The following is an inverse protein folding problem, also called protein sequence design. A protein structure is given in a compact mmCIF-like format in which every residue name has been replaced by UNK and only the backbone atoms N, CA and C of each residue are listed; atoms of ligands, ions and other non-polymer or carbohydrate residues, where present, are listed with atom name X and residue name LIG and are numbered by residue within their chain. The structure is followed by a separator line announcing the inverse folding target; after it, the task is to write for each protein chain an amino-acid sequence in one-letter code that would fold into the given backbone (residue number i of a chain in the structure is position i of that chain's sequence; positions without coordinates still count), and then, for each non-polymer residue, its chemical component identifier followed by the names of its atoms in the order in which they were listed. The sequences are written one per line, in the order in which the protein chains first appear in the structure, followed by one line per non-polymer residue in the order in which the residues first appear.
data_IF_700925872863
#
_entry.id   IF_700925872863
#
_cell.length_a   1.000
_cell.length_b   1.000
_cell.length_c   1.000
_cell.angle_alpha   90.00
_cell.angle_beta   90.00
_cell.angle_gamma   90.00
#
_symmetry.space_group_name_H-M   'P 1'
#
loop_
_entity.id
_entity.type
_entity.pdbx_description
1 polymer ?
#
# COMPACT_ATOMS: atom_id res chain seq x y z
N UNK A 1 -15.56 27.47 3.18
CA UNK A 1 -14.90 27.05 2.48
C UNK A 1 -13.35 25.80 2.76
N UNK A 2 -13.76 24.85 3.01
CA UNK A 2 -13.11 23.48 3.26
C UNK A 2 -12.18 24.14 2.38
N UNK A 3 -10.75 23.80 2.97
CA UNK A 3 -9.06 23.75 2.69
C UNK A 3 -9.48 22.27 0.76
N UNK A 4 -9.03 22.69 0.03
CA UNK A 4 -8.83 21.38 -0.84
C UNK A 4 -8.26 20.08 -0.66
N UNK A 5 -8.65 19.02 -0.58
CA UNK A 5 -7.87 17.25 0.14
C UNK A 5 -6.58 17.14 -0.49
N UNK A 6 -5.74 17.41 -0.70
CA UNK A 6 -4.17 16.82 -1.78
C UNK A 6 -4.00 16.03 -1.84
N UNK A 7 -4.12 15.17 -2.61
CA UNK A 7 -3.44 13.77 -2.62
C UNK A 7 -2.44 13.36 -2.95
N UNK A 8 -1.36 13.08 -2.52
CA UNK A 8 -0.02 12.61 -3.09
C UNK A 8 -0.38 12.05 -4.34
N UNK A 9 0.84 12.46 -5.13
CA UNK A 9 1.00 12.61 -6.55
C UNK A 9 0.34 13.12 -7.21
N UNK A 10 -1.02 14.00 -6.44
CA UNK A 10 -1.79 14.62 -7.62
C UNK A 10 -2.93 13.54 -8.00
N UNK A 11 -2.98 12.27 -8.01
CA UNK A 11 -3.95 11.32 -8.74
C UNK A 11 -5.00 11.38 -7.53
N UNK A 12 -6.15 11.11 -8.11
CA UNK A 12 -7.58 10.57 -7.06
C UNK A 12 -7.44 8.90 -6.62
N UNK A 13 -7.28 8.74 -5.39
CA UNK A 13 -7.16 7.47 -4.81
C UNK A 13 -8.17 6.64 -5.27
N UNK A 14 -9.61 7.31 -5.61
CA UNK A 14 -10.54 6.50 -6.24
C UNK A 14 -11.01 6.11 -7.58
N UNK A 15 -10.13 6.33 -8.80
CA UNK A 15 -9.15 6.40 -9.94
C UNK A 15 -8.66 4.90 -9.56
N UNK A 16 -7.45 4.84 -8.93
CA UNK A 16 -6.62 3.66 -8.58
C UNK A 16 -7.15 2.47 -7.58
N UNK A 17 -8.32 2.96 -7.24
CA UNK A 17 -8.98 1.59 -5.89
C UNK A 17 -10.38 1.78 -6.06
N UNK A 18 -11.26 1.86 -7.76
CA UNK A 18 -12.65 2.10 -7.54
C UNK A 18 -13.49 1.71 -6.55
N UNK A 19 -14.81 2.30 -5.94
CA UNK A 19 -15.57 1.57 -5.11
C UNK A 19 -14.59 2.19 -3.57
N UNK A 20 -13.52 2.40 -3.63
CA UNK A 20 -13.36 2.38 -2.23
C UNK A 20 -14.11 4.06 -1.46
N UNK A 21 -13.98 3.58 -0.49
CA UNK A 21 -14.70 4.77 0.93
C UNK A 21 -14.27 4.69 2.28
N UNK A 22 -14.05 6.21 2.56
CA UNK A 22 -13.63 6.56 3.37
C UNK A 22 -13.35 5.61 4.55
N UNK A 23 -12.26 5.02 4.92
CA UNK A 23 -12.16 3.91 6.34
C UNK A 23 -12.21 4.87 7.40
N UNK A 24 -11.13 5.67 7.64
CA UNK A 24 -10.89 6.60 8.74
C UNK A 24 -9.68 7.78 8.45
N UNK A 25 -9.98 8.75 8.79
CA UNK A 25 -8.99 9.53 8.74
C UNK A 25 -7.58 9.91 10.26
N UNK A 26 -6.35 9.96 9.76
CA UNK A 26 -5.69 9.51 10.76
C UNK A 26 -4.43 10.92 11.41
N UNK A 27 -4.22 11.31 11.83
CA UNK A 27 -3.79 12.33 12.16
C UNK A 27 -2.34 11.81 12.23
N UNK A 28 -1.04 12.72 11.31
CA UNK A 28 0.15 12.23 11.09
C UNK A 28 1.28 13.52 11.60
N UNK A 29 2.49 13.25 11.50
CA UNK A 29 3.51 14.78 11.75
C UNK A 29 3.38 14.87 13.00
N UNK A 30 4.12 15.39 13.32
CA UNK A 30 5.17 15.77 14.50
C UNK A 30 4.56 16.85 15.50
N UNK A 31 5.08 16.82 16.44
CA UNK A 31 4.06 17.73 17.67
C UNK A 31 3.96 18.82 17.06
N UNK A 32 3.03 19.59 16.86
CA UNK A 32 2.24 20.75 16.26
C UNK A 32 2.22 21.00 15.09
N UNK A 33 1.97 20.05 14.31
CA UNK A 33 1.89 19.85 12.85
C UNK A 33 0.60 19.55 12.44
N UNK A 34 -1.04 19.73 12.22
CA UNK A 34 -1.49 19.12 11.98
C UNK A 34 -1.88 18.55 10.65
N UNK A 35 -1.17 17.57 10.82
CA UNK A 35 -1.38 16.92 9.20
C UNK A 35 -2.44 15.92 9.46
N UNK A 36 -3.40 15.72 8.31
CA UNK A 36 -4.28 14.86 8.47
C UNK A 36 -4.48 13.88 7.11
N UNK A 37 -3.85 11.83 7.72
CA UNK A 37 -4.16 11.34 6.51
C UNK A 37 -5.56 10.57 6.02
N UNK A 38 -6.24 10.50 5.25
CA UNK A 38 -7.60 10.08 5.02
C UNK A 38 -7.10 8.46 4.12
N UNK A 39 -7.40 7.43 4.80
CA UNK A 39 -7.18 6.03 4.77
C UNK A 39 -8.42 5.55 3.87
N UNK A 40 -8.62 4.97 2.45
CA UNK A 40 -9.79 4.47 1.82
C UNK A 40 -9.50 3.14 1.51
N UNK A 41 -10.64 2.62 1.95
CA UNK A 41 -10.82 1.00 1.31
C UNK A 41 -11.73 0.37 0.43
N UNK A 42 -11.12 -0.65 0.31
CA UNK A 42 -12.43 -1.38 -0.82
C UNK A 42 -12.41 -2.68 -0.61
N UNK A 43 -13.30 -3.80 -0.36
CA UNK A 43 -13.14 -5.49 -0.60
C UNK A 43 -13.69 -5.66 -1.95
N UNK A 44 -12.84 -6.42 -3.03
CA UNK A 44 -12.89 -7.02 -3.94
C UNK A 44 -12.79 -8.44 -4.49
N UNK A 45 -13.79 -8.76 -5.00
CA UNK A 45 -13.30 -10.44 -5.88
C UNK A 45 -12.05 -10.36 -6.37
N UNK A 46 -10.97 -11.10 -6.27
CA UNK A 46 -9.76 -11.10 -6.76
C UNK A 46 -9.46 -11.24 -8.22
N UNK A 47 -9.13 -10.30 -9.14
CA UNK A 47 -8.76 -11.17 -10.46
C UNK A 47 -7.06 -10.36 -10.68
N UNK A 48 -6.63 -11.47 -12.11
CA UNK A 48 -5.18 -11.33 -12.23
C UNK A 48 -5.77 -9.72 -12.78
N UNK A 49 -4.45 -8.99 -12.73
CA UNK A 49 -3.90 -7.58 -13.35
C UNK A 49 -5.02 -6.69 -13.11
N UNK A 50 -6.15 -6.75 -11.87
CA UNK A 50 -7.09 -6.07 -11.36
C UNK A 50 -6.44 -4.58 -10.90
N UNK A 51 -5.42 -5.09 -9.68
CA UNK A 51 -4.53 -3.93 -9.20
C UNK A 51 -3.23 -3.36 -9.94
N UNK A 52 -2.91 -3.76 -11.24
CA UNK A 52 -1.72 -3.67 -12.07
C UNK A 52 -1.53 -1.97 -12.03
N UNK A 53 -3.21 -0.87 -12.86
CA UNK A 53 -2.70 0.74 -12.33
C UNK A 53 -2.22 0.84 -11.22
N UNK A 54 -2.54 0.40 -9.96
CA UNK A 54 -2.33 0.89 -8.67
C UNK A 54 -0.89 0.95 -8.32
N UNK A 55 -0.04 -0.89 -8.28
CA UNK A 55 0.93 -1.28 -8.30
C UNK A 55 1.49 -0.22 -9.37
N UNK A 56 1.49 -0.08 -10.57
CA UNK A 56 2.25 1.30 -11.70
C UNK A 56 2.39 2.59 -10.95
N UNK A 57 1.08 2.77 -10.23
CA UNK A 57 1.14 4.38 -9.88
C UNK A 57 2.19 4.25 -8.68
N UNK A 58 2.24 2.92 -7.98
CA UNK A 58 2.82 2.98 -7.01
C UNK A 58 4.80 3.08 -7.28
N UNK A 59 4.74 2.31 -8.46
CA UNK A 59 6.20 2.37 -9.03
C UNK A 59 6.36 3.47 -9.26
N UNK A 60 5.43 4.33 -10.03
CA UNK A 60 6.39 5.78 -10.32
C UNK A 60 5.93 6.88 -9.64
N UNK A 61 6.12 6.92 -7.87
CA UNK A 61 5.71 8.22 -7.51
C UNK A 61 4.48 8.64 -7.49
N UNK A 62 3.66 7.88 -8.44
CA UNK A 62 2.02 8.74 -7.96
C UNK A 62 1.30 8.27 -7.24
N UNK A 63 1.53 7.23 -6.65
CA UNK A 63 0.60 6.73 -5.17
C UNK A 63 1.71 6.09 -4.03
N UNK A 64 1.25 6.61 -3.02
CA UNK A 64 1.93 5.93 -1.72
C UNK A 64 0.45 5.26 -0.91
N UNK A 65 1.74 5.01 0.54
CA UNK A 65 1.06 4.17 1.52
C UNK A 65 0.19 3.63 1.51
N UNK A 66 0.28 2.74 0.04
CA UNK A 66 -1.22 1.26 -0.17
C UNK A 66 -0.51 0.09 1.05
N UNK A 67 -1.81 -0.50 1.15
CA UNK A 67 -1.83 -1.59 1.96
C UNK A 67 -2.42 -2.85 1.09
N UNK A 68 -2.25 -3.73 0.45
CA UNK A 68 -3.04 -4.84 -0.06
C UNK A 68 -3.05 -6.05 0.66
N UNK A 69 -4.50 -6.66 0.97
CA UNK A 69 -4.50 -7.67 1.80
C UNK A 69 -5.64 -8.72 1.84
N UNK A 70 -5.51 -10.14 2.41
CA UNK A 70 -6.81 -10.74 2.33
C UNK A 70 -8.17 -9.76 3.44
N UNK A 71 -8.84 -10.53 3.04
CA UNK A 71 -9.56 -9.94 4.27
C UNK A 71 -9.76 -10.24 5.76
N UNK A 72 -8.92 -11.61 5.94
CA UNK A 72 -8.79 -11.22 7.45
C UNK A 72 -7.61 -10.71 8.03
N UNK A 73 -6.83 -9.79 7.18
CA UNK A 73 -5.52 -9.43 7.42
C UNK A 73 -4.35 -10.35 8.34
N UNK A 74 -4.11 -11.34 7.10
CA UNK A 74 -3.19 -12.22 7.48
C UNK A 74 -2.19 -12.17 7.03
N UNK A 75 -2.58 -11.70 5.23
CA UNK A 75 -1.20 -11.35 4.40
C UNK A 75 -1.36 -9.83 3.91
N UNK A 76 -0.37 -9.04 4.50
CA UNK A 76 -0.44 -7.99 3.72
C UNK A 76 1.11 -7.58 2.69
N UNK A 77 0.62 -6.65 1.69
CA UNK A 77 1.76 -6.35 0.71
C UNK A 77 1.63 -5.28 0.62
N UNK A 78 2.68 -4.51 1.04
CA UNK A 78 3.47 -3.30 1.23
C UNK A 78 4.15 -2.42 0.13
N UNK A 79 3.61 -2.27 -1.18
CA UNK A 79 4.50 -2.03 -2.03
C UNK A 79 5.17 -0.31 -2.53
N UNK A 80 6.26 -0.07 -2.85
CA UNK A 80 7.09 1.53 -2.76
C UNK A 80 7.70 1.12 -4.01
N UNK A 81 8.16 2.35 -4.60
CA UNK A 81 8.89 2.29 -5.30
C UNK A 81 10.34 1.29 -5.13
N UNK A 82 10.74 0.86 -6.35
CA UNK A 82 11.74 -0.38 -6.22
C UNK A 82 11.69 -1.74 -5.37
N UNK A 83 10.55 -1.87 -4.58
CA UNK A 83 9.97 -3.11 -3.83
C UNK A 83 8.46 -3.40 -3.33
N UNK A 84 8.96 -4.07 -2.15
CA UNK A 84 7.69 -4.44 -1.63
C UNK A 84 7.52 -4.92 -0.26
N UNK A 85 7.05 -4.60 0.86
CA UNK A 85 7.51 -5.55 2.12
C UNK A 85 6.00 -6.72 1.71
N UNK A 86 6.45 -7.83 2.39
CA UNK A 86 5.43 -8.86 2.69
C UNK A 86 5.76 -9.23 4.28
N UNK A 87 4.15 -9.06 4.58
CA UNK A 87 4.02 -9.35 6.13
C UNK A 87 3.07 -10.57 6.45
N UNK A 88 3.57 -11.30 6.92
CA UNK A 88 2.63 -12.74 6.61
C UNK A 88 2.65 -13.00 8.17
N UNK A 89 1.52 -14.09 8.18
CA UNK A 89 0.76 -14.22 9.49
C UNK A 89 2.15 -15.26 10.50
N UNK A 90 2.84 -15.93 9.84
CA UNK A 90 3.73 -16.80 10.60
C UNK A 90 5.74 -16.90 9.82
N UNK A 91 6.40 -16.94 10.86
CA UNK A 91 7.25 -16.92 10.01
C UNK A 91 8.13 -18.46 8.95
N UNK A 92 7.09 -19.27 9.26
CA UNK A 92 7.03 -20.49 8.19
C UNK A 92 6.59 -20.07 6.96
N UNK A 93 5.34 -19.68 6.93
CA UNK A 93 5.23 -18.77 6.15
C UNK A 93 5.59 -17.81 5.37
N UNK A 94 6.25 -17.01 5.72
CA UNK A 94 7.43 -15.88 5.32
C UNK A 94 8.97 -16.75 4.60
N UNK A 95 9.22 -17.84 5.77
CA UNK A 95 10.69 -18.13 5.23
C UNK A 95 10.24 -19.13 3.51
N UNK A 96 8.78 -19.94 3.45
CA UNK A 96 8.68 -20.58 2.29
C UNK A 96 8.60 -19.26 1.46
N UNK A 97 7.42 -18.42 1.53
CA UNK A 97 7.71 -17.10 0.58
C UNK A 97 9.29 -16.84 0.08
N UNK A 98 9.92 -16.61 1.61
CA UNK A 98 11.48 -16.08 0.88
C UNK A 98 12.30 -16.86 0.14
N UNK A 99 11.54 -18.43 0.71
CA UNK A 99 12.65 -19.46 -0.46
C UNK A 99 12.08 -19.73 -1.79
N UNK A 100 10.79 -19.37 -2.25
CA UNK A 100 10.21 -19.80 -3.74
C UNK A 100 10.68 -17.85 -4.79
N UNK A 101 10.74 -17.14 -4.00
CA UNK A 101 11.27 -15.92 -4.29
C UNK A 101 12.69 -15.34 -4.18
N UNK A 102 13.12 -16.00 -3.64
CA UNK A 102 15.06 -15.34 -3.30
C UNK A 102 15.35 -14.31 -4.35
N UNK A 103 15.19 -14.78 -5.41
CA UNK A 103 16.06 -13.37 -6.05
C UNK A 103 15.21 -11.96 -6.45
N UNK A 104 14.12 -11.97 -5.52
CA UNK A 104 13.34 -10.91 -5.04
C UNK A 104 13.71 -10.14 -3.46
N UNK A 105 14.84 -10.69 -3.31
CA UNK A 105 15.36 -10.24 -1.59
C UNK A 105 16.53 -9.05 -2.27
N UNK A 106 16.57 -8.14 -1.71
CA UNK A 106 17.19 -6.81 -1.46
C UNK A 106 18.31 -7.56 -1.32
N UNK A 107 19.82 -7.04 -2.32
CA UNK A 107 21.06 -7.49 -2.20
C UNK A 107 21.61 -6.32 -0.50
N UNK A 108 20.79 -6.11 -0.33
CA UNK A 108 21.18 -4.48 0.57
C UNK A 108 20.75 -5.38 1.85
N UNK A 109 21.56 -4.95 3.25
CA UNK A 109 21.00 -5.52 4.90
C UNK A 109 19.80 -4.84 5.00
N UNK A 110 20.37 -3.44 4.59
CA UNK A 110 19.00 -2.66 4.98
C UNK A 110 17.46 -2.96 4.13
N UNK A 111 17.69 -3.28 3.07
CA UNK A 111 16.26 -3.56 2.25
C UNK A 111 16.21 -2.47 1.13
N UNK A 112 16.46 -1.35 1.32
CA UNK A 112 16.81 0.07 0.21
C UNK A 112 17.94 -0.41 -0.76
#
# INVERSE_FOLDING_TARGET
MGKPVEFFGGRDPHTLNPGSELWTTVRDGDPGECRFVHLYVSERPWQPGMIDPLLRAVADDECADVLITDTGLRRLYHPYDGGADCILETTEERDRLKAAHHDWLSRRPDGF
#
